data_IF_329107985199
#
_entry.id   IF_329107985199
#
_cell.length_a   1.000
_cell.length_b   1.000
_cell.length_c   1.000
_cell.angle_alpha   90.00
_cell.angle_beta   90.00
_cell.angle_gamma   90.00
#
_symmetry.space_group_name_H-M   'P 1'
#
loop_
_entity.id
_entity.type
_entity.pdbx_description
1 polymer ?
#
# COMPACT_ATOMS: atom_id res chain seq x y z
N UNK A 1 1.56 -7.77 24.68
CA UNK A 1 2.35 -7.02 23.78
C UNK A 1 2.00 -5.98 22.81
N UNK A 2 2.13 -4.70 23.00
CA UNK A 2 1.33 -3.36 21.97
C UNK A 2 1.45 -4.10 20.62
N UNK A 3 0.81 -3.51 19.64
CA UNK A 3 1.44 -3.72 18.02
C UNK A 3 2.52 -3.30 17.92
N UNK A 4 2.35 -1.79 18.50
CA UNK A 4 4.30 -1.27 18.47
C UNK A 4 5.57 -2.16 19.20
N UNK A 5 5.34 -2.98 20.26
CA UNK A 5 6.30 -3.67 20.50
C UNK A 5 6.55 -4.97 19.39
N UNK A 6 5.89 -5.68 19.10
CA UNK A 6 5.56 -6.20 18.00
C UNK A 6 6.46 -5.96 16.57
N UNK A 7 6.45 -4.44 15.73
CA UNK A 7 6.78 -3.75 15.08
C UNK A 7 8.21 -3.64 14.81
N UNK A 8 8.31 -3.13 16.43
CA UNK A 8 9.96 -3.10 16.50
C UNK A 8 11.23 -4.27 16.51
N UNK A 9 10.20 -4.89 16.84
CA UNK A 9 10.56 -6.16 17.26
C UNK A 9 11.28 -7.26 15.64
N UNK A 10 10.35 -6.63 14.82
CA UNK A 10 10.68 -7.09 13.19
C UNK A 10 11.58 -5.81 12.11
N UNK A 11 12.66 -6.42 11.88
CA UNK A 11 13.54 -6.14 10.94
C UNK A 11 12.42 -5.59 9.88
N UNK A 12 12.83 -4.94 8.62
CA UNK A 12 12.57 -4.24 7.47
C UNK A 12 12.36 -6.01 6.65
N UNK A 13 13.25 -6.43 6.25
CA UNK A 13 13.67 -7.57 5.57
C UNK A 13 12.38 -8.67 5.63
N UNK A 14 12.13 -8.87 7.11
CA UNK A 14 11.03 -9.86 7.41
C UNK A 14 9.47 -8.91 7.27
N UNK A 15 9.64 -8.05 6.80
CA UNK A 15 8.44 -6.90 6.67
C UNK A 15 8.51 -7.04 5.40
N UNK A 16 9.08 -7.22 4.64
CA UNK A 16 9.10 -7.17 3.56
C UNK A 16 8.80 -8.41 2.92
N UNK A 17 9.31 -9.50 3.22
CA UNK A 17 8.64 -10.83 3.07
C UNK A 17 7.41 -11.16 3.50
N UNK A 18 6.94 -10.59 4.16
CA UNK A 18 5.59 -10.72 4.70
C UNK A 18 4.62 -9.99 4.26
N UNK A 19 4.67 -8.87 3.58
CA UNK A 19 4.18 -8.01 2.79
C UNK A 19 4.37 -8.20 0.81
N UNK A 20 5.05 -9.43 0.76
CA UNK A 20 4.96 -9.70 -0.62
C UNK A 20 3.80 -9.83 -1.50
N UNK A 21 3.27 -10.80 -0.17
CA UNK A 21 1.53 -11.29 -1.38
C UNK A 21 0.89 -9.96 -1.38
N UNK A 22 0.65 -9.23 -0.47
CA UNK A 22 0.15 -7.73 -0.43
C UNK A 22 0.57 -7.18 -1.67
N UNK A 23 1.55 -6.66 -1.74
CA UNK A 23 2.53 -5.59 -2.75
C UNK A 23 1.88 -6.29 -4.29
N UNK A 24 2.17 -7.98 -4.10
CA UNK A 24 1.76 -8.19 -5.47
C UNK A 24 0.19 -7.98 -5.65
N UNK A 25 -1.29 -8.23 -4.62
CA UNK A 25 -2.05 -7.73 -5.08
C UNK A 25 -2.42 -6.09 -5.52
N UNK A 26 -1.52 -5.52 -4.71
CA UNK A 26 -1.36 -3.91 -5.27
C UNK A 26 -1.05 -3.55 -6.55
N UNK A 27 0.10 -3.95 -7.16
CA UNK A 27 0.25 -4.32 -8.29
C UNK A 27 -0.23 -4.59 -9.30
N UNK A 28 -1.11 -5.96 -9.10
CA UNK A 28 -2.05 -6.25 -10.23
C UNK A 28 -3.19 -5.18 -10.07
N UNK A 29 -3.67 -4.78 -9.40
CA UNK A 29 -4.72 -3.56 -9.18
C UNK A 29 -4.80 -2.32 -9.73
N UNK A 30 -3.22 -1.84 -9.53
CA UNK A 30 -2.82 -0.38 -9.88
C UNK A 30 -2.62 -0.60 -11.63
N UNK A 31 -1.86 -1.98 -12.10
CA UNK A 31 -1.66 -2.21 -13.57
C UNK A 31 -3.57 -2.08 -14.23
N UNK A 32 -4.69 -3.09 -13.95
CA UNK A 32 -5.92 -2.73 -13.83
C UNK A 32 -6.59 -1.25 -14.52
N UNK A 33 -6.35 -0.65 -13.19
CA UNK A 33 -6.46 0.96 -13.11
C UNK A 33 -5.75 1.55 -14.60
N UNK A 34 -4.50 1.42 -14.26
CA UNK A 34 -4.05 1.89 -15.70
C UNK A 34 -4.02 1.40 -17.13
N UNK A 35 -4.11 0.66 -17.11
CA UNK A 35 -5.21 -0.05 -18.33
C UNK A 35 -6.31 0.31 -18.84
N UNK A 36 -7.32 0.45 -18.03
CA UNK A 36 -8.59 1.34 -17.75
C UNK A 36 -8.20 2.63 -18.46
N UNK A 37 -7.52 3.20 -17.38
CA UNK A 37 -7.46 4.70 -17.90
C UNK A 37 -6.61 5.42 -18.99
N UNK A 38 -5.57 4.03 -19.78
CA UNK A 38 -4.73 4.61 -20.85
C UNK A 38 -5.28 4.77 -21.70
N UNK A 39 -4.79 5.53 -22.75
CA UNK A 39 -5.63 6.41 -24.22
C UNK A 39 -4.72 5.58 -25.03
N UNK A 40 -3.51 5.46 -24.94
CA UNK A 40 -2.23 4.42 -26.22
C UNK A 40 -2.74 3.10 -26.20
N UNK A 41 -2.69 2.60 -27.25
CA UNK A 41 -2.83 1.29 -27.84
C UNK A 41 -1.48 0.41 -27.09
N UNK A 42 -0.64 1.08 -27.90
CA UNK A 42 0.79 0.67 -26.98
C UNK A 42 1.06 0.83 -25.69
N UNK A 43 0.20 1.51 -25.12
CA UNK A 43 0.80 1.01 -23.57
C UNK A 43 -0.62 -0.28 -23.25
N UNK A 44 -1.25 -0.27 -23.63
CA UNK A 44 -2.71 -1.23 -23.21
C UNK A 44 -1.45 -2.89 -23.24
N UNK A 45 -1.26 -2.51 -25.22
CA UNK A 45 -0.61 -3.79 -25.53
C UNK A 45 0.63 -4.22 -24.79
N UNK A 46 1.05 -3.50 -24.26
CA UNK A 46 2.72 -3.55 -22.80
C UNK A 46 2.15 -4.47 -21.57
N UNK A 47 1.12 -3.32 -21.21
CA UNK A 47 0.24 -3.96 -19.94
C UNK A 47 -0.11 -5.24 -19.70
N UNK A 48 -0.98 -5.73 -20.66
CA UNK A 48 -2.21 -7.11 -21.60
C UNK A 48 -0.07 -8.04 -21.46
N UNK A 49 0.70 -7.79 -22.04
CA UNK A 49 1.73 -8.78 -22.53
C UNK A 49 2.59 -8.67 -20.86
N UNK A 50 2.35 -7.93 -20.14
CA UNK A 50 3.01 -8.39 -18.92
C UNK A 50 2.33 -9.10 -17.74
N UNK A 51 1.54 -8.68 -18.15
CA UNK A 51 -0.22 -9.87 -17.04
C UNK A 51 -0.39 -10.94 -17.70
N UNK A 52 -0.20 -10.96 -18.60
CA UNK A 52 -0.13 -12.36 -19.43
C UNK A 52 1.26 -13.25 -19.04
N UNK A 53 2.49 -12.52 -19.09
CA UNK A 53 3.74 -13.13 -18.59
C UNK A 53 3.34 -13.51 -17.09
N UNK A 54 2.80 -13.03 -15.96
CA UNK A 54 2.36 -13.16 -14.74
C UNK A 54 1.46 -14.62 -14.56
N UNK A 55 0.27 -14.18 -15.50
CA UNK A 55 -0.47 -15.52 -15.41
C UNK A 55 0.21 -16.59 -15.89
N UNK A 56 1.06 -16.97 -16.95
CA UNK A 56 1.83 -18.12 -17.31
C UNK A 56 3.06 -18.48 -16.52
N UNK A 57 3.40 -17.81 -15.55
CA UNK A 57 4.66 -17.75 -14.48
C UNK A 57 3.87 -19.46 -14.18
N UNK A 58 4.92 -20.61 -13.88
CA UNK A 58 4.47 -21.58 -13.08
C UNK A 58 5.21 -21.55 -11.76
N UNK A 59 6.06 -21.26 -11.27
CA UNK A 59 6.56 -20.94 -9.70
C UNK A 59 6.24 -19.80 -9.28
N UNK A 60 6.61 -19.61 -8.14
CA UNK A 60 6.94 -18.13 -7.39
C UNK A 60 8.16 -17.23 -7.85
N UNK A 61 9.14 -18.36 -8.17
CA UNK A 61 10.63 -17.60 -8.86
C UNK A 61 10.22 -17.32 -10.05
N UNK A 62 9.23 -17.29 -11.00
CA UNK A 62 9.10 -16.94 -12.01
C UNK A 62 8.22 -15.79 -11.85
N UNK A 63 7.22 -16.01 -10.57
CA UNK A 63 6.20 -14.72 -10.97
C UNK A 63 7.28 -13.36 -10.56
N UNK A 64 7.82 -13.62 -9.29
CA UNK A 64 8.79 -12.35 -8.77
C UNK A 64 9.67 -12.35 -9.71
N UNK A 65 10.62 -12.97 -11.00
CA UNK A 65 11.03 -12.23 -11.83
C UNK A 65 10.31 -11.81 -12.92
N UNK A 66 9.39 -11.87 -13.55
CA UNK A 66 8.51 -11.15 -14.07
C UNK A 66 8.13 -10.12 -13.44
N UNK A 67 7.40 -10.08 -12.02
CA UNK A 67 6.95 -8.94 -11.36
C UNK A 67 7.92 -7.77 -11.23
N UNK A 68 9.16 -8.34 -10.80
CA UNK A 68 10.39 -7.35 -10.80
C UNK A 68 11.08 -7.03 -11.65
N UNK A 69 10.83 -7.34 -13.11
CA UNK A 69 11.47 -7.04 -14.51
C UNK A 69 11.31 -5.32 -14.45
N UNK A 70 13.26 -5.54 -14.27
CA UNK A 70 13.68 -4.17 -14.60
C UNK A 70 13.08 -3.18 -16.01
N UNK A 71 12.90 -3.92 -17.03
CA UNK A 71 12.40 -3.39 -18.25
C UNK A 71 10.87 -2.58 -18.18
N UNK A 72 9.91 -3.28 -17.35
CA UNK A 72 8.64 -2.92 -17.05
C UNK A 72 8.43 -2.04 -15.93
N UNK A 73 9.44 -2.03 -15.01
CA UNK A 73 9.20 -0.97 -14.03
C UNK A 73 9.90 0.34 -14.83
N UNK A 74 11.23 0.53 -15.34
CA UNK A 74 11.79 1.27 -16.44
C UNK A 74 10.57 2.60 -16.97
N UNK A 75 9.73 1.28 -17.67
CA UNK A 75 8.35 1.71 -18.97
C UNK A 75 7.82 2.35 -17.66
N UNK A 76 6.69 1.68 -16.35
CA UNK A 76 5.82 2.24 -15.86
C UNK A 76 6.82 3.66 -15.52
N UNK A 77 7.84 3.66 -14.55
CA UNK A 77 8.55 5.26 -14.66
C UNK A 77 8.34 6.37 -15.59
N UNK A 78 8.74 5.75 -16.59
CA UNK A 78 8.37 7.00 -17.40
C UNK A 78 6.81 7.73 -18.08
N UNK A 79 6.26 6.42 -17.52
CA UNK A 79 4.92 6.61 -17.24
C UNK A 79 4.19 7.27 -16.55
N UNK A 80 5.26 7.67 -15.11
CA UNK A 80 4.75 8.30 -13.98
C UNK A 80 3.93 7.52 -13.19
N UNK A 81 4.14 5.97 -13.70
CA UNK A 81 3.19 5.35 -13.23
C UNK A 81 1.54 5.33 -13.06
N UNK A 82 1.09 5.95 -14.51
CA UNK A 82 0.07 7.02 -14.16
C UNK A 82 -0.52 7.74 -13.53
N UNK A 83 -0.35 8.03 -12.66
CA UNK A 83 -0.55 9.26 -11.36
C UNK A 83 -0.90 7.77 -10.52
N UNK A 84 -0.59 6.66 -10.32
CA UNK A 84 -1.24 5.93 -9.15
C UNK A 84 -0.51 5.85 -8.31
N UNK A 85 -0.28 6.39 -6.68
CA UNK A 85 0.55 6.33 -5.73
C UNK A 85 0.70 4.76 -5.48
N UNK A 86 -0.38 3.77 -5.65
CA UNK A 86 -0.21 2.54 -5.53
C UNK A 86 1.04 1.85 -6.06
N UNK A 87 1.35 2.30 -7.99
CA UNK A 87 1.81 1.65 -8.40
C UNK A 87 3.44 2.01 -7.81
N UNK A 88 3.25 3.61 -7.81
CA UNK A 88 4.75 4.11 -7.18
C UNK A 88 5.52 3.58 -5.91
N UNK A 89 4.58 3.14 -4.92
CA UNK A 89 4.78 2.12 -4.00
C UNK A 89 5.35 0.93 -3.83
N UNK A 90 4.64 0.13 -5.05
CA UNK A 90 5.12 -1.03 -5.28
C UNK A 90 6.32 -1.21 -5.86
N UNK A 91 7.13 -0.15 -6.72
CA UNK A 91 8.25 -0.07 -7.34
C UNK A 91 9.56 -0.97 -6.43
N UNK A 92 10.40 -1.79 -7.32
CA UNK A 92 11.29 -2.75 -6.04
C UNK A 92 12.45 -1.98 -6.11
N UNK A 93 12.41 -0.65 -6.01
CA UNK A 93 13.52 0.25 -5.78
C UNK A 93 12.77 1.00 -4.22
N UNK A 94 11.23 1.02 -4.48
CA UNK A 94 11.05 1.22 -2.51
C UNK A 94 10.56 0.10 -1.67
N UNK A 95 10.84 -0.96 -2.27
CA UNK A 95 10.06 -2.51 -1.93
C UNK A 95 9.80 -1.89 -0.27
N UNK A 96 11.20 -1.78 0.50
CA UNK A 96 10.75 -1.86 2.25
C UNK A 96 9.92 -0.78 2.79
N UNK A 97 10.10 0.35 1.41
CA UNK A 97 8.89 1.75 2.22
C UNK A 97 7.71 0.95 2.11
N UNK A 98 7.14 0.41 0.67
CA UNK A 98 5.85 0.01 0.50
C UNK A 98 5.80 -1.07 1.26
N UNK A 99 6.39 -2.23 1.70
CA UNK A 99 5.87 -3.01 3.11
C UNK A 99 5.79 -2.27 4.26
N UNK A 100 6.37 -1.07 4.71
CA UNK A 100 6.22 0.02 5.68
C UNK A 100 4.19 -0.22 5.57
N UNK A 101 4.45 1.01 4.27
CA UNK A 101 3.18 1.37 4.15
C UNK A 101 1.66 -0.22 4.57
N UNK A 102 1.69 -1.11 3.57
CA UNK A 102 0.87 -2.00 3.64
C UNK A 102 0.84 -2.91 5.01
N UNK A 103 1.84 -3.11 5.71
CA UNK A 103 1.84 -3.24 7.15
C UNK A 103 1.13 -2.47 7.99
N UNK A 104 1.42 -1.21 7.97
CA UNK A 104 0.23 -0.29 8.66
C UNK A 104 -1.24 -0.48 7.90
N UNK A 105 -1.30 -0.83 7.28
CA UNK A 105 -3.00 -0.89 6.39
C UNK A 105 -3.53 -1.99 7.12
N UNK A 106 -2.26 -3.55 7.21
CA UNK A 106 -2.91 -4.49 7.97
C UNK A 106 -2.83 -4.58 9.29
N UNK A 107 -2.00 -3.58 10.29
CA UNK A 107 -1.76 -3.62 11.84
C UNK A 107 -2.75 -2.70 12.54
N UNK A 108 -3.18 -1.21 11.27
CA UNK A 108 -4.42 -0.16 11.83
C UNK A 108 -5.45 -0.28 11.01
N UNK A 109 -6.09 -1.21 10.37
CA UNK A 109 -7.28 -1.44 9.30
C UNK A 109 -8.26 -0.70 9.72
N UNK A 110 -8.51 -0.81 10.98
CA UNK A 110 -9.89 -0.23 11.76
C UNK A 110 -9.72 0.97 12.17
N UNK A 111 -8.83 1.26 12.39
CA UNK A 111 -8.22 2.97 12.44
C UNK A 111 -8.14 3.53 11.36
N UNK A 112 -7.67 3.24 10.23
CA UNK A 112 -7.57 4.07 8.97
C UNK A 112 -9.02 4.03 8.28
N UNK A 113 -9.76 3.24 8.87
CA UNK A 113 -11.13 2.88 7.99
C UNK A 113 -11.47 4.19 8.60
N UNK A 114 -11.67 3.83 10.21
CA UNK A 114 -12.47 5.31 10.97
C UNK A 114 -12.21 6.75 10.37
N UNK A 115 -10.64 6.60 10.03
CA UNK A 115 -10.03 8.03 9.38
C UNK A 115 -10.31 8.28 8.47
N UNK A 116 -10.83 7.55 7.31
CA UNK A 116 -10.92 7.56 5.94
C UNK A 116 -12.12 8.29 5.78
N UNK A 117 -12.95 7.96 7.13
CA UNK A 117 -14.81 8.21 6.69
C UNK A 117 -15.43 7.81 5.41
N UNK A 118 -14.60 6.66 4.90
CA UNK A 118 -15.32 5.96 4.09
C UNK A 118 -15.87 4.21 4.08
N UNK A 119 -17.25 4.43 3.86
CA UNK A 119 -17.69 2.92 4.13
C UNK A 119 -17.74 2.67 2.75
N UNK A 120 -16.90 1.56 2.35
CA UNK A 120 -16.25 0.28 1.34
C UNK A 120 -17.24 -1.01 2.24
N UNK A 121 -17.86 -1.54 0.78
CA UNK A 121 -18.46 -2.37 0.70
C UNK A 121 -17.84 -3.81 0.80
N UNK A 122 -16.07 -4.15 0.49
CA UNK A 122 -15.63 -5.06 0.31
C UNK A 122 -14.74 -4.58 1.37
N UNK A 123 -14.19 -4.65 2.19
CA UNK A 123 -13.49 -4.16 3.84
C UNK A 123 -12.28 -5.41 4.02
N UNK A 124 -12.40 -6.46 2.93
CA UNK A 124 -10.79 -7.71 3.37
C UNK A 124 -10.03 -7.11 1.79
N UNK A 125 -10.07 -6.15 0.89
CA UNK A 125 -9.04 -5.95 0.13
C UNK A 125 -7.79 -4.89 0.58
N UNK A 126 -6.88 -5.29 0.58
CA UNK A 126 -6.05 -5.03 0.60
C UNK A 126 -5.48 -3.41 0.11
N UNK A 127 -6.04 -3.15 -1.28
CA UNK A 127 -5.95 -2.49 -2.11
C UNK A 127 -6.76 -1.06 -1.55
N UNK A 128 -7.91 -1.64 -0.62
CA UNK A 128 -8.56 -0.24 -0.50
C UNK A 128 -8.25 -0.01 0.40
N UNK A 129 -7.40 -0.69 1.30
CA UNK A 129 -7.45 -0.54 2.75
C UNK A 129 -5.87 0.35 1.96
N UNK A 130 -4.74 0.07 1.95
CA UNK A 130 -3.68 0.92 1.33
C UNK A 130 -3.99 2.40 0.54
N UNK A 131 -5.66 2.71 0.03
CA UNK A 131 -5.61 4.05 -0.41
C UNK A 131 -6.40 4.77 0.47
N UNK A 132 -6.86 4.31 1.40
CA UNK A 132 -7.32 4.92 2.48
C UNK A 132 -6.17 4.83 3.66
N UNK A 133 -5.18 4.67 4.17
CA UNK A 133 -4.14 4.61 4.46
C UNK A 133 -3.78 6.02 3.59
N UNK A 134 -2.97 5.80 2.43
CA UNK A 134 -3.11 7.09 1.37
C UNK A 134 -3.27 8.35 1.82
N UNK A 135 -4.89 8.17 1.78
CA UNK A 135 -6.00 9.34 1.74
C UNK A 135 -5.50 10.31 3.54
N UNK A 136 -5.61 9.19 4.42
CA UNK A 136 -5.40 9.46 6.15
C UNK A 136 -3.83 10.03 6.29
N UNK A 137 -2.78 9.30 5.45
CA UNK A 137 -1.58 10.29 5.59
C UNK A 137 -1.44 11.32 4.37
N UNK A 138 -2.11 11.73 3.63
CA UNK A 138 -1.74 12.81 2.88
C UNK A 138 -2.67 14.00 3.77
N UNK A 139 -4.02 13.99 4.61
CA UNK A 139 -4.34 14.57 5.63
C UNK A 139 -4.07 14.97 6.92
N UNK A 140 -2.63 13.92 7.40
CA UNK A 140 -1.96 14.16 8.81
C UNK A 140 -0.58 14.01 8.41
N UNK A 141 0.21 15.56 8.90
CA UNK A 141 1.37 15.92 8.94
C UNK A 141 2.21 15.05 10.41
N UNK A 142 1.44 14.85 11.23
CA UNK A 142 2.16 14.10 12.70
C UNK A 142 1.71 12.67 11.81
N UNK A 143 1.55 11.79 11.07
CA UNK A 143 1.01 10.60 10.63
C UNK A 143 2.37 10.19 9.48
N UNK A 144 2.68 11.76 8.76
CA UNK A 144 3.45 11.43 7.60
C UNK A 144 5.11 11.81 8.29
N UNK A 145 5.08 12.41 9.20
CA UNK A 145 6.50 12.46 10.43
C UNK A 145 6.65 11.11 11.03
N UNK A 146 5.58 10.54 11.80
CA UNK A 146 5.96 9.27 11.99
C UNK A 146 6.42 8.39 11.35
N UNK A 147 6.22 8.41 9.72
CA UNK A 147 6.55 7.20 8.76
C UNK A 147 7.44 8.01 7.81
N UNK A 148 8.21 8.80 8.14
CA UNK A 148 9.57 9.60 7.51
C UNK A 148 10.98 9.06 7.83
N UNK A 149 11.69 8.51 6.59
CA UNK A 149 12.83 8.06 7.32
C UNK A 149 13.02 6.73 7.86
N UNK A 150 13.70 6.08 9.01
CA UNK A 150 13.39 5.49 9.66
C UNK A 150 11.97 5.58 10.65
N UNK A 151 11.28 4.38 10.26
CA UNK A 151 9.61 4.31 11.07
C UNK A 151 9.93 4.39 12.29
N UNK A 152 9.13 5.45 13.28
CA UNK A 152 8.83 5.30 14.71
C UNK A 152 7.82 4.76 14.78
N UNK A 153 7.66 3.56 15.28
CA UNK A 153 6.29 2.90 15.78
C UNK A 153 5.64 3.13 16.82
N UNK A 154 5.99 3.79 17.32
CA UNK A 154 5.50 4.47 18.86
C UNK A 154 5.43 5.46 18.62
N UNK A 155 5.42 6.23 17.66
CA UNK A 155 4.48 7.83 16.85
C UNK A 155 3.51 7.51 16.18
N UNK A 156 3.46 6.05 15.40
CA UNK A 156 2.06 5.79 14.73
C UNK A 156 1.13 5.27 15.83
N UNK A 157 1.86 4.26 17.11
CA UNK A 157 1.02 4.02 17.36
C UNK A 157 -0.13 5.02 18.42
N UNK A 158 0.62 5.96 18.59
CA UNK A 158 -0.38 7.38 19.03
C UNK A 158 -0.73 7.79 18.26
N UNK A 159 -0.53 8.02 17.30
CA UNK A 159 -1.61 8.37 16.10
C UNK A 159 -2.58 7.76 15.50
N UNK A 160 -2.73 6.73 15.73
CA UNK A 160 -4.17 6.23 16.03
C UNK A 160 -4.59 5.80 16.95
N UNK A 161 -3.72 5.70 17.75
CA UNK A 161 -5.28 5.92 19.33
C UNK A 161 -5.72 7.10 19.43
N UNK A 162 -5.08 7.97 19.52
CA UNK A 162 -5.29 9.36 19.67
C UNK A 162 -6.30 10.12 18.97
N UNK A 163 -6.78 9.21 17.74
CA UNK A 163 -7.20 9.52 16.92
C UNK A 163 -8.72 9.13 16.74
N UNK A 164 -8.19 7.73 17.64
CA UNK A 164 -9.65 7.12 18.30
C UNK A 164 -10.41 7.79 18.65
N UNK A 165 -9.62 8.02 19.93
CA UNK A 165 -10.17 8.64 21.41
C UNK A 165 -11.10 10.06 20.83
N UNK A 166 -10.81 10.74 19.79
CA UNK A 166 -11.13 11.86 19.50
C UNK A 166 -12.55 11.62 18.36
N UNK A 167 -12.55 10.56 18.06
CA UNK A 167 -13.62 10.47 17.40
C UNK A 167 -14.98 9.58 18.10
N UNK A 168 -14.50 9.32 19.45
CA UNK A 168 -15.75 8.59 20.36
C UNK A 168 -15.69 9.92 21.10
N UNK A 169 -15.42 10.66 21.39
CA UNK A 169 -15.73 11.68 21.97
C UNK A 169 -16.34 12.44 21.42
N UNK A 170 -16.55 12.92 20.20
CA UNK A 170 -17.09 13.05 19.19
C UNK A 170 -18.78 12.95 18.98
N UNK A 171 -18.49 11.29 19.30
CA UNK A 171 -20.20 10.88 19.26
C UNK A 171 -20.80 10.62 20.74
N UNK A 172 -19.85 10.81 21.61
CA UNK A 172 -20.80 11.41 22.80
C UNK A 172 -21.29 13.16 22.76
N UNK A 173 -20.43 13.97 22.69
CA UNK A 173 -21.39 15.38 22.40
C UNK A 173 -22.69 15.59 21.61
N UNK A 174 -23.63 14.19 21.20
CA UNK A 174 -23.97 14.69 20.42
C UNK A 174 -25.77 14.19 20.57
N UNK A 175 -25.78 14.04 21.84
CA UNK A 175 -27.06 13.52 22.79
C UNK A 175 -27.13 14.76 23.63
#
# INVERSE_FOLDING_TARGET
MGREEVLKLLDEEIITNWMELRRRECIVEGLKSLVANSRTKGTKKWLDGWSSRWKSAVSDKQVAEVVNSKSDWDKLKSLKYGEDELLHMCDPNNIKRGAIHIVCTEMYAEEIRALSGIQVVDEDDTTVRVRQHFDVLKRSTKYQEALSGQVNWARVNIFFATAVEQMEDYDCETY
#
